data_IF_534385353854
#
_entry.id   IF_534385353854
#
_cell.length_a   1.000
_cell.length_b   1.000
_cell.length_c   1.000
_cell.angle_alpha   90.00
_cell.angle_beta   90.00
_cell.angle_gamma   90.00
#
_symmetry.space_group_name_H-M   'P 1'
#
loop_
_entity.id
_entity.type
_entity.pdbx_description
1 polymer ?
#
# COMPACT_ATOMS: atom_id res chain seq x y z
N UNK A 1 -2.30 20.88 14.67
CA UNK A 1 -2.41 20.45 13.53
C UNK A 1 -3.71 20.42 12.52
N UNK A 2 -3.40 21.08 11.49
CA UNK A 2 -4.67 20.95 10.39
C UNK A 2 -4.81 19.97 10.08
N UNK A 3 -6.36 19.28 10.19
CA UNK A 3 -6.20 17.91 10.05
C UNK A 3 -6.97 17.61 8.23
N UNK A 4 -6.75 17.11 7.32
CA UNK A 4 -6.78 16.59 6.24
C UNK A 4 -8.48 16.63 5.81
N UNK A 5 -9.35 16.23 6.95
CA UNK A 5 -10.82 16.51 7.02
C UNK A 5 -10.94 18.29 6.72
N UNK A 6 -10.48 19.50 7.28
CA UNK A 6 -10.62 20.78 7.15
C UNK A 6 -10.41 21.07 6.25
N UNK A 7 -9.15 20.83 5.33
CA UNK A 7 -8.43 21.37 4.15
C UNK A 7 -9.35 20.80 2.78
N UNK A 8 -10.06 19.33 3.17
CA UNK A 8 -11.01 19.26 1.78
C UNK A 8 -12.21 19.97 1.70
N UNK A 9 -12.45 20.36 2.97
CA UNK A 9 -13.57 21.00 2.42
C UNK A 9 -13.53 23.16 2.13
N UNK A 10 -12.13 23.37 2.21
CA UNK A 10 -11.44 24.61 1.78
C UNK A 10 -11.14 24.34 0.42
N UNK A 11 -10.56 23.49 -0.07
CA UNK A 11 -9.56 23.38 -1.24
C UNK A 11 -9.62 21.33 -1.83
N UNK A 12 -9.12 21.66 -3.15
CA UNK A 12 -8.78 20.65 -3.50
C UNK A 12 -7.46 19.73 -3.46
N UNK A 13 -7.56 18.43 -2.61
CA UNK A 13 -6.02 18.17 -2.23
C UNK A 13 -5.39 17.73 -3.30
N UNK A 14 -4.28 17.72 -4.05
CA UNK A 14 -3.86 16.85 -4.89
C UNK A 14 -2.96 15.43 -4.34
N UNK A 15 -3.38 14.25 -4.61
CA UNK A 15 -3.04 12.69 -4.42
C UNK A 15 -1.88 13.01 -5.18
N UNK A 16 -0.89 12.04 -5.00
CA UNK A 16 0.44 11.62 -5.70
C UNK A 16 -0.26 10.70 -7.17
N UNK A 17 0.80 9.97 -7.39
CA UNK A 17 0.41 9.17 -9.10
C UNK A 17 1.51 8.09 -8.26
N UNK A 18 1.21 7.20 -9.64
CA UNK A 18 1.56 5.65 -10.05
C UNK A 18 3.16 5.81 -9.34
N UNK A 19 3.16 4.53 -8.36
CA UNK A 19 4.49 4.48 -7.33
C UNK A 19 5.23 3.43 -8.75
N UNK A 20 4.20 2.27 -9.05
CA UNK A 20 5.11 1.22 -10.02
C UNK A 20 6.01 1.67 -11.46
N UNK A 21 4.86 2.53 -12.10
CA UNK A 21 6.09 3.39 -12.94
C UNK A 21 6.90 4.41 -12.78
N UNK A 22 7.07 4.93 -11.26
CA UNK A 22 8.39 5.66 -11.22
C UNK A 22 9.49 4.69 -10.35
N UNK A 23 9.16 3.65 -10.42
CA UNK A 23 9.78 2.48 -9.52
C UNK A 23 10.73 1.57 -11.03
N UNK A 24 9.87 1.68 -12.02
CA UNK A 24 10.21 1.29 -13.43
C UNK A 24 11.42 2.18 -13.87
N UNK A 25 11.32 3.21 -13.85
CA UNK A 25 12.42 4.24 -14.01
C UNK A 25 14.25 3.70 -13.68
N UNK A 26 14.18 3.35 -12.12
CA UNK A 26 15.21 3.03 -11.89
C UNK A 26 15.82 1.78 -12.26
N UNK A 27 14.85 1.15 -13.24
CA UNK A 27 15.84 -0.13 -13.93
C UNK A 27 16.48 -1.11 -12.83
N UNK A 28 15.69 -1.39 -11.79
CA UNK A 28 16.26 -2.16 -10.21
C UNK A 28 16.21 -4.05 -11.13
N UNK A 29 17.31 -4.39 -10.66
CA UNK A 29 17.65 -5.82 -10.53
C UNK A 29 16.88 -6.74 -9.86
N UNK A 30 16.94 -7.71 -9.82
CA UNK A 30 16.40 -8.96 -9.15
C UNK A 30 17.13 -8.82 -7.21
N UNK A 31 18.49 -8.39 -7.67
CA UNK A 31 19.26 -8.09 -6.43
C UNK A 31 19.13 -7.04 -5.82
N UNK A 32 19.00 -6.11 -6.48
CA UNK A 32 18.09 -5.00 -5.66
C UNK A 32 17.03 -5.33 -4.66
N UNK A 33 15.83 -5.98 -5.73
CA UNK A 33 14.35 -6.44 -4.57
C UNK A 33 15.08 -6.99 -3.88
N UNK A 34 15.81 -7.79 -3.89
CA UNK A 34 16.30 -9.37 -2.42
C UNK A 34 16.73 -8.37 -1.45
N UNK A 35 17.68 -7.59 -1.99
CA UNK A 35 19.16 -6.78 -1.17
C UNK A 35 19.60 -8.11 -0.37
N UNK A 36 20.54 -8.26 1.07
CA UNK A 36 21.18 -8.89 1.37
C UNK A 36 20.30 -9.84 2.40
N UNK A 37 19.12 -9.27 2.63
CA UNK A 37 18.43 -9.73 3.57
C UNK A 37 17.19 -10.84 2.80
N UNK A 38 17.17 -11.00 1.96
CA UNK A 38 16.15 -11.66 1.23
C UNK A 38 17.02 -12.56 -0.05
N UNK A 39 18.38 -12.79 0.34
CA UNK A 39 19.04 -13.39 -0.31
C UNK A 39 18.75 -15.12 -0.81
N UNK A 40 18.27 -15.50 0.25
CA UNK A 40 18.28 -17.00 0.45
C UNK A 40 16.25 -17.36 0.38
N UNK A 41 15.72 -16.55 -0.12
CA UNK A 41 14.51 -17.04 -0.35
C UNK A 41 14.30 -17.11 -1.38
N UNK A 42 13.71 -18.29 -2.12
CA UNK A 42 13.43 -19.34 -3.03
C UNK A 42 12.72 -18.24 -3.79
N UNK A 43 12.39 -18.07 -5.44
CA UNK A 43 11.56 -17.44 -6.29
C UNK A 43 12.25 -16.46 -6.89
N UNK A 44 11.56 -15.75 -7.58
CA UNK A 44 11.56 -14.42 -7.89
C UNK A 44 11.30 -13.14 -6.84
N UNK A 45 12.27 -11.80 -6.74
CA UNK A 45 11.37 -11.08 -5.54
C UNK A 45 11.24 -9.98 -7.32
N UNK A 46 11.73 -9.75 -8.30
CA UNK A 46 11.45 -8.79 -8.99
C UNK A 46 10.18 -8.61 -9.47
N UNK A 47 9.74 -7.36 -9.18
CA UNK A 47 8.06 -6.98 -9.59
C UNK A 47 7.46 -7.11 -7.69
N UNK A 48 8.14 -7.52 -7.09
CA UNK A 48 7.68 -7.24 -5.33
C UNK A 48 7.90 -5.78 -5.30
N UNK A 49 7.05 -4.94 -5.25
CA UNK A 49 7.74 -3.28 -5.21
C UNK A 49 7.44 -2.87 -3.86
N UNK A 50 6.38 -3.73 -3.39
CA UNK A 50 5.99 -3.49 -1.80
C UNK A 50 7.23 -3.75 -0.90
N UNK A 51 8.14 -4.83 -1.14
CA UNK A 51 9.37 -5.28 -0.58
C UNK A 51 10.15 -3.94 -0.80
N UNK A 52 10.37 -3.22 -1.73
CA UNK A 52 11.26 -2.12 -1.68
C UNK A 52 11.57 -1.05 -0.87
N UNK A 53 10.50 -0.59 0.35
CA UNK A 53 10.41 -0.30 1.58
C UNK A 53 11.20 -0.77 2.45
N UNK A 54 11.66 -2.10 2.41
CA UNK A 54 12.79 -2.73 3.04
C UNK A 54 14.44 -3.11 2.58
N UNK A 55 14.33 -3.32 1.22
CA UNK A 55 15.56 -3.39 0.63
C UNK A 55 16.08 -1.97 -0.12
N UNK A 56 14.96 -1.16 -0.46
CA UNK A 56 15.72 -0.26 -1.38
C UNK A 56 15.00 1.25 -0.76
N UNK A 57 14.92 1.32 0.32
CA UNK A 57 13.79 2.85 0.98
C UNK A 57 14.73 4.21 0.22
N UNK A 58 15.27 4.61 -0.15
CA UNK A 58 16.66 5.47 -0.75
C UNK A 58 15.85 5.54 -2.14
N UNK A 59 14.80 4.81 -2.82
CA UNK A 59 14.31 4.84 -4.24
C UNK A 59 12.95 5.48 -3.59
N UNK A 60 12.17 4.76 -2.94
CA UNK A 60 10.71 4.95 -2.04
C UNK A 60 11.06 6.84 -1.66
N UNK A 61 11.44 7.06 -0.75
CA UNK A 61 12.17 8.19 -0.47
C UNK A 61 11.83 8.90 -1.52
N UNK A 62 12.64 8.81 -2.17
CA UNK A 62 13.05 9.49 -3.73
C UNK A 62 12.15 9.58 -4.45
N UNK A 63 11.35 8.58 -4.97
CA UNK A 63 9.94 8.92 -5.57
C UNK A 63 8.96 9.83 -4.89
N UNK A 64 8.52 9.48 -3.50
CA UNK A 64 7.90 10.41 -2.50
C UNK A 64 8.12 11.81 -2.94
N UNK A 65 9.61 12.07 -2.33
CA UNK A 65 9.94 13.21 -2.70
C UNK A 65 9.74 14.16 -3.99
N UNK A 66 9.71 13.11 -5.13
CA UNK A 66 9.10 13.68 -5.97
C UNK A 66 8.10 14.17 -6.37
N UNK A 67 6.83 13.45 -5.99
CA UNK A 67 5.48 13.70 -6.29
C UNK A 67 5.13 14.92 -5.14
N UNK A 68 6.48 15.34 -4.03
CA UNK A 68 5.77 16.56 -3.21
C UNK A 68 6.74 17.74 -4.08
N UNK A 69 7.61 17.15 -4.85
CA UNK A 69 8.05 18.26 -5.44
C UNK A 69 7.37 19.02 -6.55
N UNK A 70 6.84 18.40 -6.94
CA UNK A 70 5.59 18.29 -8.21
C UNK A 70 4.54 19.39 -7.35
N UNK A 71 4.35 19.04 -6.19
CA UNK A 71 3.12 20.18 -5.70
C UNK A 71 1.97 18.62 -4.77
N UNK A 72 2.17 17.71 -4.81
CA UNK A 72 0.92 16.90 -3.95
C UNK A 72 0.97 17.24 -2.55
N UNK A 73 -0.48 17.31 -2.39
CA UNK A 73 -0.52 17.17 -1.19
C UNK A 73 -0.40 16.28 0.12
N UNK A 74 -1.08 15.16 -0.99
CA UNK A 74 -0.97 13.87 -0.29
C UNK A 74 -0.35 12.79 -1.22
N UNK A 75 0.37 11.91 -0.18
CA UNK A 75 1.59 10.90 -0.64
C UNK A 75 0.74 9.50 -0.50
N UNK A 76 0.69 8.86 -0.92
CA UNK A 76 0.43 6.92 -0.50
C UNK A 76 1.50 6.54 -0.43
N UNK A 77 1.45 5.60 0.86
CA UNK A 77 2.30 4.41 1.16
C UNK A 77 2.45 3.48 -0.27
N UNK A 78 3.90 3.00 -0.17
CA UNK A 78 3.71 1.79 -1.15
C UNK A 78 3.64 0.61 -0.47
N UNK A 79 2.25 0.39 -0.45
CA UNK A 79 1.66 -1.12 0.13
C UNK A 79 0.88 -1.41 -0.18
N UNK A 80 0.42 -0.93 -1.45
CA UNK A 80 -0.55 -1.62 -2.89
C UNK A 80 -0.94 -3.06 -2.82
N UNK A 81 -0.11 -3.64 -2.48
CA UNK A 81 -0.13 -5.67 -2.70
C UNK A 81 0.17 -5.71 -1.22
N UNK A 82 0.56 -5.38 -0.34
CA UNK A 82 1.26 -5.85 1.10
C UNK A 82 0.23 -5.96 1.57
N UNK A 83 -0.36 -7.41 1.69
CA UNK A 83 -1.13 -8.13 2.50
C UNK A 83 -0.15 -9.68 2.83
N UNK A 84 -0.69 -9.93 3.38
CA UNK A 84 -0.17 -11.95 3.46
C UNK A 84 -0.49 -12.36 2.57
N UNK A 85 -1.68 -12.12 2.13
CA UNK A 85 -2.12 -13.68 0.88
C UNK A 85 -1.22 -13.10 -0.67
N UNK A 86 -1.39 -12.11 -0.64
CA UNK A 86 -0.48 -11.43 -2.08
C UNK A 86 1.06 -11.63 -1.89
N UNK A 87 1.93 -11.66 -0.93
CA UNK A 87 3.35 -11.72 -0.29
C UNK A 87 3.64 -12.95 -0.29
N UNK A 88 2.77 -13.95 -0.12
CA UNK A 88 2.61 -15.57 -0.32
C UNK A 88 3.56 -16.00 -2.03
N UNK A 89 3.02 -15.34 -2.40
CA UNK A 89 3.82 -15.97 -3.90
C UNK A 89 5.17 -15.48 -3.90
N UNK A 90 5.63 -14.29 -3.06
CA UNK A 90 7.05 -14.11 -2.93
C UNK A 90 7.90 -15.26 -2.02
N UNK A 91 7.00 -15.49 -0.99
CA UNK A 91 7.32 -16.40 0.45
C UNK A 91 8.41 -15.74 1.35
N UNK A 92 7.41 -14.32 1.22
CA UNK A 92 7.79 -12.98 2.30
C UNK A 92 6.58 -12.70 2.93
N UNK A 93 5.50 -13.70 2.96
CA UNK A 93 4.39 -13.28 3.66
C UNK A 93 4.67 -13.06 5.11
N UNK A 94 5.59 -13.48 5.97
CA UNK A 94 5.43 -13.21 7.40
C UNK A 94 6.50 -11.64 7.53
N UNK A 95 6.44 -11.13 6.56
CA UNK A 95 6.90 -9.70 6.80
C UNK A 95 6.48 -8.54 6.25
N UNK A 96 5.31 -9.01 6.32
CA UNK A 96 3.93 -8.02 5.93
C UNK A 96 3.78 -6.63 6.89
N UNK A 97 3.72 -7.25 7.87
CA UNK A 97 3.71 -6.04 9.21
C UNK A 97 5.17 -4.93 8.96
N UNK A 98 5.90 -5.52 8.67
CA UNK A 98 7.15 -4.74 8.85
C UNK A 98 7.39 -3.84 7.54
N UNK A 99 6.74 -4.55 6.30
CA UNK A 99 6.58 -4.00 5.05
C UNK A 99 6.09 -2.53 5.29
N UNK A 100 4.55 -2.99 5.75
CA UNK A 100 3.87 -1.63 6.13
C UNK A 100 4.15 -0.80 6.78
N UNK A 101 4.53 -1.10 8.29
CA UNK A 101 5.37 0.23 8.60
C UNK A 101 6.48 0.60 8.35
N UNK A 102 7.09 0.11 7.99
CA UNK A 102 8.76 0.83 6.85
C UNK A 102 8.18 1.61 5.77
N UNK A 103 6.77 0.85 4.89
CA UNK A 103 6.40 2.06 4.48
C UNK A 103 5.84 3.43 4.76
N UNK A 104 5.15 3.32 5.72
CA UNK A 104 4.65 4.45 6.37
C UNK A 104 5.35 5.09 7.16
N UNK A 105 6.09 4.73 7.52
CA UNK A 105 7.49 5.66 7.85
C UNK A 105 8.62 6.20 6.99
N UNK A 106 8.40 5.88 5.81
CA UNK A 106 9.52 6.33 4.31
C UNK A 106 8.41 7.60 4.42
N UNK A 107 7.63 6.90 4.21
CA UNK A 107 6.17 8.23 3.40
C UNK A 107 6.07 9.36 5.05
N UNK A 108 5.61 9.06 5.77
CA UNK A 108 5.81 10.38 6.85
C UNK A 108 7.39 11.09 7.32
N UNK A 109 8.34 10.46 6.87
CA UNK A 109 9.72 11.23 6.50
C UNK A 109 9.73 12.16 5.81
N UNK A 110 9.99 11.58 4.69
CA UNK A 110 9.46 13.02 3.25
C UNK A 110 8.37 13.71 3.49
N UNK A 111 7.27 13.19 4.16
CA UNK A 111 6.01 14.51 4.15
C UNK A 111 6.24 15.50 5.05
N UNK A 112 7.08 15.02 6.19
CA UNK A 112 7.37 15.99 7.32
C UNK A 112 8.87 16.91 6.61
N UNK A 113 9.42 16.76 5.79
CA UNK A 113 10.63 17.45 5.01
C UNK A 113 9.67 18.49 4.49
N UNK A 114 8.45 18.27 3.55
CA UNK A 114 7.95 19.54 2.56
C UNK A 114 6.98 19.97 3.54
N UNK A 115 6.44 19.15 4.76
CA UNK A 115 5.34 20.15 5.36
C UNK A 115 5.51 21.86 6.03
N UNK A 116 5.35 22.76 5.66
CA UNK A 116 4.91 23.86 6.63
C UNK A 116 3.14 24.42 6.70
N UNK A 117 3.42 25.02 7.83
CA UNK A 117 2.46 25.83 8.88
C UNK A 117 0.63 26.55 7.08
N UNK A 118 1.54 26.43 6.40
CA UNK A 118 0.45 27.04 5.46
C UNK A 118 0.18 25.93 4.03
N UNK A 119 1.22 24.59 3.88
CA UNK A 119 0.91 23.60 3.42
C UNK A 119 1.77 22.45 3.93
N UNK A 120 0.62 22.18 4.53
CA UNK A 120 0.92 20.33 5.25
C UNK A 120 0.45 19.55 4.21
N UNK A 121 1.14 18.23 4.09
CA UNK A 121 1.25 17.17 3.95
C UNK A 121 0.77 15.89 4.41
N UNK A 122 0.27 15.16 3.53
CA UNK A 122 -0.76 14.26 4.44
C UNK A 122 0.13 12.77 3.78
N UNK A 123 -0.03 11.66 4.43
CA UNK A 123 0.30 10.25 3.70
C UNK A 123 -1.02 9.41 4.21
N UNK A 124 -1.38 8.58 2.71
CA UNK A 124 -2.61 7.72 2.84
C UNK A 124 -1.73 6.50 2.72
N UNK A 125 -2.33 5.22 3.68
CA UNK A 125 -2.13 4.22 3.73
C UNK A 125 -2.91 3.29 2.58
N UNK A 126 -2.22 2.84 1.22
CA UNK A 126 -2.83 2.52 0.39
C UNK A 126 -3.43 0.85 0.24
N UNK A 127 -4.07 0.54 0.08
CA UNK A 127 -5.16 -0.46 0.04
C UNK A 127 -5.69 -1.31 -1.26
N UNK A 128 -5.20 -1.75 -1.83
CA UNK A 128 -5.22 -2.55 -3.13
C UNK A 128 -5.62 -3.81 -3.41
N UNK A 129 -6.10 -4.44 -4.37
CA UNK A 129 -6.46 -6.02 -4.38
C UNK A 129 -5.72 -7.19 -3.92
N UNK A 130 -6.13 -7.78 -3.78
CA UNK A 130 -5.27 -9.29 -3.47
C UNK A 130 -5.13 -9.63 -4.65
N UNK A 131 -4.61 -10.68 -5.03
CA UNK A 131 -4.13 -11.77 -5.86
C UNK A 131 -5.57 -13.16 -5.67
N UNK A 132 -6.50 -13.08 -5.08
CA UNK A 132 -7.33 -13.77 -4.50
C UNK A 132 -8.43 -13.24 -4.39
N UNK A 133 -9.78 -13.21 -4.99
CA UNK A 133 -10.87 -13.19 -4.47
C UNK A 133 -11.88 -14.01 -3.56
N UNK A 134 -12.52 -13.36 -3.07
CA UNK A 134 -13.42 -14.36 -2.36
C UNK A 134 -15.29 -14.41 -3.10
N UNK A 135 -15.05 -13.49 -4.11
CA UNK A 135 -16.19 -13.38 -5.16
C UNK A 135 -16.20 -14.19 -6.01
N UNK A 136 -15.13 -14.61 -6.97
CA UNK A 136 -14.99 -15.25 -8.28
C UNK A 136 -14.48 -16.67 -7.61
N UNK A 137 -14.77 -17.71 -8.69
CA UNK A 137 -14.52 -19.07 -8.45
C UNK A 137 -12.62 -19.08 -9.40
N UNK A 138 -11.64 -19.34 -8.75
CA UNK A 138 -10.48 -20.10 -9.28
C UNK A 138 -10.86 -20.98 -10.79
N UNK A 139 -11.38 -21.72 -10.44
CA UNK A 139 -11.75 -22.90 -11.24
C UNK A 139 -13.18 -22.92 -11.83
N UNK A 140 -13.14 -22.88 -13.44
CA UNK A 140 -14.23 -22.50 -14.51
C UNK A 140 -15.21 -23.88 -14.37
N UNK A 141 -14.65 -25.25 -14.09
CA UNK A 141 -15.47 -26.12 -13.67
C UNK A 141 -16.30 -26.29 -12.10
N UNK A 142 -15.66 -25.32 -11.47
CA UNK A 142 -16.76 -25.23 -10.09
C UNK A 142 -16.96 -23.79 -9.62
N UNK A 143 -17.60 -23.76 -10.29
CA UNK A 143 -18.40 -22.13 -9.62
C UNK A 143 -18.39 -21.74 -8.14
N UNK A 144 -18.94 -22.67 -7.45
CA UNK A 144 -18.92 -22.61 -6.07
C UNK A 144 -17.75 -22.86 -5.47
N UNK A 145 -16.32 -22.68 -6.13
CA UNK A 145 -14.67 -22.94 -5.18
C UNK A 145 -14.77 -21.54 -5.13
N UNK A 146 -13.93 -21.25 -3.90
CA UNK A 146 -13.63 -19.49 -4.02
C UNK A 146 -12.04 -20.03 -3.19
N UNK A 147 -11.07 -19.05 -3.63
CA UNK A 147 -9.90 -19.14 -3.74
C UNK A 147 -9.15 -18.75 -1.97
N UNK A 148 -10.09 -18.07 -0.88
CA UNK A 148 -10.69 -17.14 -0.08
C UNK A 148 -12.22 -17.21 0.37
N UNK A 149 -12.47 -17.54 1.88
CA UNK A 149 -13.16 -16.83 2.43
C UNK A 149 -13.51 -15.54 2.78
N UNK A 150 -14.48 -14.89 3.10
CA UNK A 150 -14.87 -13.54 3.61
C UNK A 150 -13.89 -13.23 4.75
N UNK A 151 -14.20 -14.29 5.48
CA UNK A 151 -13.82 -14.00 6.94
C UNK A 151 -12.17 -13.70 6.89
N UNK A 152 -11.54 -14.84 6.15
CA UNK A 152 -9.99 -15.23 5.74
C UNK A 152 -9.68 -13.88 5.48
N UNK A 153 -10.70 -13.50 4.22
CA UNK A 153 -9.74 -11.99 3.42
C UNK A 153 -10.14 -10.52 4.28
N UNK A 154 -11.04 -11.00 5.02
CA UNK A 154 -11.32 -9.62 6.45
C UNK A 154 -9.75 -9.24 7.00
N UNK A 155 -9.40 -10.76 7.91
CA UNK A 155 -8.86 -11.17 8.95
C UNK A 155 -7.27 -10.62 7.97
N UNK A 156 -7.02 -10.95 6.92
CA UNK A 156 -5.68 -10.23 5.55
C UNK A 156 -5.68 -8.69 5.60
N UNK A 157 -6.56 -8.08 5.48
CA UNK A 157 -6.87 -6.53 5.58
C UNK A 157 -6.81 -5.57 6.66
N UNK A 158 -7.43 -7.08 7.73
CA UNK A 158 -7.55 -6.12 9.19
C UNK A 158 -5.77 -6.21 9.52
N UNK A 159 -5.00 -6.79 9.41
CA UNK A 159 -3.72 -7.26 9.56
C UNK A 159 -2.87 -5.73 8.73
N UNK A 160 -3.11 -5.68 7.68
CA UNK A 160 -2.73 -4.54 6.72
C UNK A 160 -2.98 -3.37 7.08
N UNK A 161 -4.49 -3.34 7.45
CA UNK A 161 -5.17 -1.52 8.15
C UNK A 161 -4.27 -1.18 9.59
N UNK A 162 -3.83 -2.36 10.73
CA UNK A 162 -3.73 -2.26 11.60
C UNK A 162 -2.13 -1.57 11.60
N UNK A 163 -1.46 -2.34 10.87
CA UNK A 163 -0.18 -1.95 10.28
C UNK A 163 0.16 -0.66 9.92
N UNK A 164 -0.57 -0.35 8.74
CA UNK A 164 -0.61 0.69 8.29
C UNK A 164 -1.03 2.52 9.83
N UNK A 165 -2.58 1.72 10.51
CA UNK A 165 -2.58 3.09 11.36
C UNK A 165 -1.78 2.82 12.35
N UNK A 166 -0.94 1.78 12.96
CA UNK A 166 0.17 1.87 14.24
C UNK A 166 1.26 2.66 13.40
N UNK A 167 1.52 2.82 12.37
CA UNK A 167 2.53 3.40 11.38
C UNK A 167 2.05 5.00 11.14
N UNK A 168 0.81 5.19 11.65
CA UNK A 168 0.61 7.09 11.77
C UNK A 168 0.09 7.45 10.41
N UNK A 169 -0.34 6.54 9.71
CA UNK A 169 -0.93 7.08 8.64
C UNK A 169 -2.30 8.00 8.83
N UNK A 170 -2.47 8.83 7.92
CA UNK A 170 -3.66 10.33 7.62
C UNK A 170 -4.60 9.96 7.65
N UNK A 171 -4.74 8.72 6.33
CA UNK A 171 -6.18 8.54 6.06
C UNK A 171 -5.63 6.74 5.10
N UNK A 172 -6.96 6.13 5.50
CA UNK A 172 -6.86 4.73 4.69
C UNK A 172 -7.03 5.12 2.87
N UNK A 173 -6.59 5.26 1.96
CA UNK A 173 -7.10 4.49 0.53
C UNK A 173 -6.99 3.50 0.14
N UNK A 174 -8.80 2.84 -0.41
CA UNK A 174 -9.15 1.80 -0.68
C UNK A 174 -9.11 2.18 -2.21
N UNK A 175 -8.14 1.38 -3.11
CA UNK A 175 -7.79 1.95 -4.38
C UNK A 175 -8.39 0.57 -5.12
N UNK A 176 -8.76 0.75 -6.42
CA UNK A 176 -8.25 -0.41 -7.69
C UNK A 176 -9.05 -1.34 -7.19
N UNK A 177 -10.49 -1.51 -6.89
CA UNK A 177 -11.68 -2.35 -6.78
C UNK A 177 -11.99 -3.17 -7.47
N UNK A 178 -11.82 -4.41 -8.00
CA UNK A 178 -12.16 -5.09 -8.55
C UNK A 178 -13.15 -6.26 -8.25
N UNK A 179 -13.17 -6.80 -7.04
CA UNK A 179 -13.88 -7.49 -5.61
C UNK A 179 -14.51 -6.24 -4.82
N UNK A 180 -16.22 -6.70 -5.12
CA UNK A 180 -16.74 -5.52 -3.97
C UNK A 180 -16.18 -6.23 -2.71
N UNK A 181 -15.87 -7.52 -2.13
CA UNK A 181 -15.36 -7.19 -1.11
C UNK A 181 -14.79 -6.74 -0.13
N UNK A 182 -13.74 -6.09 -0.79
CA UNK A 182 -12.62 -5.25 -0.37
C UNK A 182 -13.40 -3.62 0.01
N UNK A 183 -14.74 -3.42 -0.41
CA UNK A 183 -15.18 -2.35 0.09
C UNK A 183 -15.88 -2.48 1.21
N UNK A 184 -16.58 -4.12 1.64
CA UNK A 184 -17.30 -4.19 2.71
C UNK A 184 -16.75 -5.04 3.56
N UNK A 185 -15.32 -5.47 3.56
CA UNK A 185 -14.10 -5.40 4.83
C UNK A 185 -14.00 -3.88 5.35
N UNK A 186 -13.93 -2.70 4.27
CA UNK A 186 -13.19 -1.67 5.12
C UNK A 186 -14.00 -0.72 5.52
N UNK A 187 -14.84 -0.37 4.52
CA UNK A 187 -16.32 0.38 4.97
C UNK A 187 -17.47 -0.24 5.54
N UNK A 188 -17.86 -1.04 5.88
CA UNK A 188 -19.24 -1.82 6.58
C UNK A 188 -20.38 -0.32 6.46
N UNK A 189 -19.51 -0.04 7.78
CA UNK A 189 -20.71 1.32 7.99
C UNK A 189 -21.10 2.53 6.76
N UNK A 190 -20.61 2.43 5.49
CA UNK A 190 -20.67 3.47 4.47
C UNK A 190 -22.28 3.17 4.06
N UNK A 191 -23.19 1.92 4.02
CA UNK A 191 -24.44 2.02 4.15
C UNK A 191 -25.09 2.47 4.62
N UNK A 192 -25.18 2.88 5.88
CA UNK A 192 -26.26 3.36 6.44
C UNK A 192 -26.32 5.10 6.54
N UNK A 193 -25.53 5.77 5.90
CA UNK A 193 -25.69 7.39 5.44
C UNK A 193 -26.28 7.41 4.07
#
# INVERSE_FOLDING_TARGET
>A
MVSIEKLVRERILILDGAMGTMIQRYNLTEEDFRGERFADIPGQMKGNNDLLCLTRPDVIQDIHRKYLMAGADIIETNTFSSTSVSMADYHVQEYVREMNLAAVKLAREVADEFSTPDKPRFVAGSIGPTNKTCSMSPDVNNPAMRALTYDELADVYREQMEALLEGGVDALLIETIFDLSLIHISEPTRQEA
#
